data_IF_451264334425
#
_entry.id   IF_451264334425
#
_cell.length_a   1.000
_cell.length_b   1.000
_cell.length_c   1.000
_cell.angle_alpha   90.00
_cell.angle_beta   90.00
_cell.angle_gamma   90.00
#
_symmetry.space_group_name_H-M   'P 1'
#
loop_
_entity.id
_entity.type
_entity.pdbx_description
1 polymer ?
#
# COMPACT_ATOMS: atom_id res chain seq x y z
N UNK A 1 -0.88 -6.67 -28.43
CA UNK A 1 -1.07 -6.73 -26.88
C UNK A 1 -1.71 -5.58 -26.19
N UNK A 2 -2.30 -5.75 -25.25
CA UNK A 2 -2.76 -4.96 -24.83
C UNK A 2 -1.74 -3.92 -23.73
N UNK A 3 -2.00 -2.73 -24.01
CA UNK A 3 -1.25 -1.20 -23.28
C UNK A 3 -1.70 -0.95 -21.84
N UNK A 4 -1.30 -1.28 -20.90
CA UNK A 4 -2.24 -0.31 -19.46
C UNK A 4 -1.13 1.10 -19.10
N UNK A 5 -1.64 2.03 -19.23
CA UNK A 5 -0.95 3.18 -18.67
C UNK A 5 -1.05 3.25 -17.24
N UNK A 6 0.12 3.08 -16.71
CA UNK A 6 0.28 3.49 -15.09
C UNK A 6 0.82 4.91 -14.98
N UNK A 7 -0.08 5.91 -13.99
CA UNK A 7 -0.13 7.10 -14.07
C UNK A 7 0.78 7.02 -12.38
N UNK A 8 1.68 7.81 -12.94
CA UNK A 8 3.03 7.31 -11.88
C UNK A 8 4.58 6.66 -11.69
N UNK A 9 5.43 6.79 -11.11
CA UNK A 9 6.65 6.14 -11.81
C UNK A 9 7.11 6.17 -10.63
N UNK A 10 7.09 5.21 -9.31
CA UNK A 10 7.52 4.69 -8.12
C UNK A 10 7.69 3.56 -8.31
N UNK A 11 7.95 2.77 -6.51
CA UNK A 11 8.07 1.55 -6.84
C UNK A 11 7.06 0.60 -7.32
N UNK A 12 5.95 0.82 -7.05
CA UNK A 12 4.57 0.35 -7.35
C UNK A 12 4.24 0.29 -9.02
N UNK A 13 4.34 1.19 -9.84
CA UNK A 13 5.01 0.99 -11.17
C UNK A 13 5.58 -0.21 -11.65
N UNK A 14 7.23 0.66 -11.20
CA UNK A 14 8.52 -0.88 -11.24
C UNK A 14 7.75 -2.20 -11.51
N UNK A 15 7.09 -2.97 -10.25
CA UNK A 15 6.89 -3.69 -10.38
C UNK A 15 5.26 -4.29 -11.03
N UNK A 16 4.93 -3.14 -11.00
CA UNK A 16 3.54 -3.45 -12.27
C UNK A 16 3.87 -4.01 -13.53
N UNK A 17 5.33 -3.43 -13.95
CA UNK A 17 5.64 -3.67 -15.05
C UNK A 17 6.42 -4.48 -15.48
N UNK A 18 7.26 -5.31 -14.21
CA UNK A 18 7.83 -6.61 -14.02
C UNK A 18 6.77 -8.00 -14.03
N UNK A 19 5.76 -7.51 -13.40
CA UNK A 19 4.29 -8.25 -14.05
C UNK A 19 3.92 -8.36 -15.32
N UNK A 20 3.83 -7.41 -15.54
CA UNK A 20 3.09 -7.17 -16.93
C UNK A 20 4.14 -7.64 -18.22
N UNK A 21 5.19 -7.54 -17.85
CA UNK A 21 6.37 -8.67 -18.85
C UNK A 21 6.29 -9.78 -18.86
N UNK A 22 5.90 -10.48 -17.85
CA UNK A 22 5.66 -11.91 -17.55
C UNK A 22 4.53 -12.82 -18.16
N UNK A 23 3.19 -11.57 -18.18
CA UNK A 23 1.94 -12.19 -18.79
C UNK A 23 1.72 -11.35 -19.97
N UNK A 24 2.80 -10.91 -20.62
CA UNK A 24 2.74 -10.57 -21.82
C UNK A 24 1.67 -9.27 -22.47
N UNK A 25 2.06 -8.12 -21.78
CA UNK A 25 1.18 -6.67 -21.30
C UNK A 25 2.90 -6.07 -21.38
N UNK A 26 1.56 -4.55 -21.82
CA UNK A 26 2.68 -3.55 -21.72
C UNK A 26 2.32 -2.49 -20.92
N UNK A 27 3.17 -2.04 -20.51
CA UNK A 27 3.21 -0.88 -19.44
C UNK A 27 3.55 0.75 -20.62
N UNK A 28 2.69 1.49 -20.47
CA UNK A 28 3.06 3.17 -20.77
C UNK A 28 3.30 3.54 -19.47
N UNK A 29 4.32 4.61 -19.28
CA UNK A 29 4.66 5.13 -17.58
C UNK A 29 3.89 6.81 -17.93
N UNK A 30 3.10 7.26 -17.52
CA UNK A 30 3.39 8.65 -17.44
C UNK A 30 4.03 9.42 -15.74
N UNK A 31 5.60 9.69 -15.91
CA UNK A 31 6.67 9.75 -15.29
C UNK A 31 7.15 11.06 -14.98
N UNK A 32 7.34 11.47 -13.80
CA UNK A 32 7.48 12.72 -13.01
C UNK A 32 9.25 13.00 -13.97
N UNK A 33 10.51 12.10 -14.12
CA UNK A 33 11.13 12.16 -14.60
C UNK A 33 11.58 10.97 -15.30
N UNK A 34 12.58 10.88 -16.35
CA UNK A 34 13.10 9.78 -16.87
C UNK A 34 14.10 8.99 -16.26
N UNK A 35 14.47 8.96 -15.27
CA UNK A 35 15.49 8.32 -14.09
C UNK A 35 14.89 7.94 -12.79
N UNK A 36 13.48 8.06 -12.55
CA UNK A 36 12.46 7.00 -11.85
C UNK A 36 12.43 6.05 -11.65
N UNK A 37 12.43 5.43 -10.63
CA UNK A 37 12.22 4.20 -10.35
C UNK A 37 11.78 3.22 -11.60
N UNK A 38 10.72 3.41 -11.85
CA UNK A 38 9.56 2.46 -13.04
C UNK A 38 10.30 3.28 -14.23
N UNK A 39 10.56 4.26 -14.41
CA UNK A 39 11.44 5.04 -16.20
C UNK A 39 12.94 3.78 -16.39
N UNK A 40 13.11 3.40 -15.53
CA UNK A 40 14.54 3.06 -15.20
C UNK A 40 14.34 1.74 -16.16
N UNK A 41 13.41 1.07 -16.04
CA UNK A 41 13.09 -0.22 -16.78
C UNK A 41 11.96 -0.51 -17.93
N UNK A 42 10.67 0.92 -17.64
CA UNK A 42 10.02 1.00 -18.75
C UNK A 42 10.62 1.27 -20.26
N UNK A 43 9.88 0.68 -21.69
CA UNK A 43 10.10 1.27 -22.13
C UNK A 43 9.97 2.36 -23.05
N UNK A 44 8.18 2.41 -22.68
CA UNK A 44 7.24 3.36 -22.96
C UNK A 44 6.82 4.21 -21.91
N UNK A 45 7.64 5.53 -22.02
CA UNK A 45 7.83 6.47 -20.79
C UNK A 45 7.58 7.73 -21.53
N UNK A 46 5.96 8.32 -21.02
CA UNK A 46 5.73 9.71 -21.37
C UNK A 46 6.28 10.45 -20.02
N UNK A 47 6.98 11.87 -20.09
CA UNK A 47 7.04 12.71 -19.27
C UNK A 47 6.15 13.63 -19.14
N UNK A 48 5.52 13.72 -18.06
CA UNK A 48 4.13 14.97 -17.56
C UNK A 48 4.46 14.91 -16.27
N UNK A 49 3.12 15.74 -15.68
CA UNK A 49 2.56 16.11 -14.93
C UNK A 49 1.28 15.52 -14.16
N UNK A 50 0.66 14.32 -13.35
CA UNK A 50 -0.49 14.17 -13.41
C UNK A 50 -1.53 14.88 -12.67
N UNK A 51 -1.25 16.03 -12.57
CA UNK A 51 -1.80 17.46 -12.31
C UNK A 51 -2.34 18.52 -13.89
N UNK A 52 -1.57 17.90 -14.79
CA UNK A 52 -2.20 18.58 -16.47
C UNK A 52 -3.06 17.65 -17.54
N UNK A 53 -3.90 18.07 -17.54
CA UNK A 53 -4.90 17.38 -18.22
C UNK A 53 -4.39 16.70 -19.53
N UNK A 54 -3.58 17.76 -19.72
CA UNK A 54 -3.30 17.23 -21.62
C UNK A 54 -2.40 15.98 -21.92
N UNK A 55 -1.40 16.15 -20.17
CA UNK A 55 -0.09 15.04 -19.97
C UNK A 55 -0.81 13.68 -19.97
N UNK A 56 -1.91 13.94 -18.76
CA UNK A 56 -2.31 12.55 -18.88
C UNK A 56 -3.01 11.92 -20.29
N UNK A 57 -3.78 13.07 -21.22
CA UNK A 57 -4.59 12.61 -22.04
C UNK A 57 -3.31 12.05 -23.63
N UNK A 58 -1.97 12.52 -23.38
CA UNK A 58 -0.92 12.09 -23.99
C UNK A 58 -0.68 10.46 -23.87
N UNK A 59 -0.38 10.33 -21.92
CA UNK A 59 -0.66 9.09 -21.52
C UNK A 59 -1.40 8.49 -21.69
N UNK A 60 -1.97 8.67 -22.62
CA UNK A 60 -3.55 7.53 -22.50
C UNK A 60 -3.81 7.40 -24.10
N UNK A 61 -2.88 7.46 -24.77
CA UNK A 61 -2.81 7.27 -26.23
C UNK A 61 -1.67 6.93 -26.14
N UNK A 62 -1.78 5.30 -27.19
CA UNK A 62 -0.22 4.87 -28.01
C UNK A 62 -0.87 4.99 -29.51
N UNK A 63 0.81 5.18 -30.52
CA UNK A 63 0.27 4.95 -31.72
C UNK A 63 0.50 3.60 -32.15
N UNK A 64 -0.36 2.43 -32.98
CA UNK A 64 -0.13 1.22 -33.12
C UNK A 64 -0.03 1.43 -34.62
N UNK A 65 0.50 0.32 -35.68
CA UNK A 65 0.17 0.49 -37.04
C UNK A 65 -0.59 1.48 -37.64
N UNK A 66 0.56 2.59 -37.09
CA UNK A 66 0.29 3.83 -38.28
C UNK A 66 -0.92 5.17 -37.54
N UNK A 67 -1.79 4.36 -36.74
CA UNK A 67 -3.03 4.95 -35.77
C UNK A 67 -2.46 5.43 -34.29
N UNK A 68 -3.50 6.64 -34.06
CA UNK A 68 -3.63 7.31 -32.58
C UNK A 68 -4.73 6.08 -31.68
N UNK A 69 -4.21 5.38 -31.11
CA UNK A 69 -5.70 4.62 -30.19
C UNK A 69 -5.58 4.79 -28.89
N UNK A 70 -6.76 4.72 -27.90
CA UNK A 70 -6.33 4.59 -26.60
C UNK A 70 -6.16 3.38 -25.77
N UNK A 71 -5.17 3.65 -24.86
CA UNK A 71 -4.66 2.37 -23.98
C UNK A 71 -6.18 1.77 -23.62
N UNK A 72 -5.61 0.16 -23.46
CA UNK A 72 -6.73 -0.53 -23.30
C UNK A 72 -7.24 -0.48 -21.59
N UNK A 73 -6.12 -0.02 -20.95
CA UNK A 73 -6.62 0.38 -19.28
C UNK A 73 -6.12 1.45 -18.76
N UNK A 74 -6.43 2.66 -17.90
CA UNK A 74 -5.33 3.41 -16.90
C UNK A 74 -5.48 3.14 -15.60
N UNK A 75 -4.55 2.91 -14.84
CA UNK A 75 -4.13 2.64 -13.38
C UNK A 75 -3.46 3.53 -12.50
N UNK A 76 -3.10 3.30 -11.50
CA UNK A 76 -1.89 4.46 -10.83
C UNK A 76 -0.81 3.48 -9.96
N UNK A 77 0.06 4.38 -9.73
CA UNK A 77 1.23 4.13 -8.85
C UNK A 77 0.63 4.74 -7.53
N UNK A 78 -0.16 6.07 -7.13
CA UNK A 78 -0.39 6.79 -5.85
C UNK A 78 -1.92 7.35 -6.60
N UNK A 79 -2.73 7.70 -5.21
CA UNK A 79 -3.85 8.06 -5.31
C UNK A 79 -4.06 10.13 -5.56
N UNK A 80 -3.48 10.44 -6.20
CA UNK A 80 -3.06 11.92 -6.21
C UNK A 80 -3.88 12.65 -7.24
N UNK A 81 -4.10 12.02 -8.44
CA UNK A 81 -4.81 12.08 -10.06
C UNK A 81 -6.02 13.04 -9.41
N UNK A 82 -5.94 14.53 -10.13
CA UNK A 82 -7.28 15.27 -9.59
C UNK A 82 -8.32 14.01 -10.08
N UNK A 83 -9.51 14.11 -9.05
CA UNK A 83 -10.62 13.67 -9.74
C UNK A 83 -11.35 14.38 -11.01
N UNK A 84 -11.46 15.33 -11.42
CA UNK A 84 -11.91 15.74 -12.51
C UNK A 84 -11.03 15.71 -13.80
N UNK A 85 -9.98 15.19 -13.53
CA UNK A 85 -9.48 14.72 -14.66
C UNK A 85 -9.78 13.52 -15.22
N UNK A 86 -9.99 12.80 -14.21
CA UNK A 86 -10.31 11.45 -14.09
C UNK A 86 -11.51 11.06 -14.93
N UNK A 87 -12.61 11.71 -14.86
CA UNK A 87 -13.98 12.13 -15.22
C UNK A 87 -13.60 12.35 -16.74
N UNK A 88 -12.85 13.22 -16.53
CA UNK A 88 -12.68 13.85 -18.41
C UNK A 88 -11.70 12.91 -19.23
N UNK A 89 -11.11 12.16 -18.60
CA UNK A 89 -10.41 11.08 -19.31
C UNK A 89 -11.51 9.35 -19.22
N UNK A 90 -12.68 9.48 -19.01
CA UNK A 90 -13.86 8.49 -18.85
C UNK A 90 -14.77 9.40 -19.90
N UNK A 91 -14.79 10.32 -20.14
CA UNK A 91 -15.52 10.91 -21.26
C UNK A 91 -15.07 11.12 -22.44
N UNK A 92 -13.83 10.97 -22.52
CA UNK A 92 -12.87 10.87 -23.38
C UNK A 92 -12.70 9.35 -24.21
N UNK A 93 -13.56 8.20 -23.30
CA UNK A 93 -13.81 7.01 -23.57
C UNK A 93 -12.92 6.03 -22.98
N UNK A 94 -11.64 6.55 -22.37
CA UNK A 94 -10.70 5.87 -21.86
C UNK A 94 -11.39 5.18 -20.66
N UNK A 95 -11.00 3.95 -20.12
CA UNK A 95 -11.16 2.81 -19.19
C UNK A 95 -10.04 3.11 -18.24
N UNK A 96 -10.67 3.92 -16.72
CA UNK A 96 -9.92 4.29 -16.00
C UNK A 96 -10.14 3.22 -14.89
N UNK A 97 -9.30 2.40 -14.08
CA UNK A 97 -9.26 1.34 -13.03
C UNK A 97 -8.25 1.42 -12.04
N UNK A 98 -8.80 1.95 -10.88
CA UNK A 98 -10.01 2.42 -10.27
C UNK A 98 -10.71 3.70 -10.83
N UNK A 99 -12.17 3.61 -11.19
CA UNK A 99 -13.03 4.16 -11.26
C UNK A 99 -12.39 5.73 -10.24
N UNK A 100 -13.09 6.95 -10.90
CA UNK A 100 -12.69 8.58 -10.00
C UNK A 100 -13.93 8.14 -9.02
N UNK A 101 -15.09 7.47 -8.93
CA UNK A 101 -16.01 7.73 -8.03
C UNK A 101 -15.43 6.58 -6.89
N UNK A 102 -14.36 5.80 -7.03
CA UNK A 102 -14.15 4.54 -5.93
C UNK A 102 -13.08 5.54 -5.49
N UNK A 103 -12.11 5.88 -6.61
CA UNK A 103 -10.69 6.51 -5.92
C UNK A 103 -10.95 7.88 -5.13
N UNK A 104 -11.83 8.55 -4.99
CA UNK A 104 -12.03 9.78 -3.55
C UNK A 104 -12.40 9.15 -2.56
N UNK A 105 -11.98 7.79 -2.47
CA UNK A 105 -12.50 7.22 -1.13
C UNK A 105 -11.31 6.88 -0.69
N UNK A 106 -9.85 7.04 -1.52
CA UNK A 106 -8.39 7.14 -0.86
C UNK A 106 -7.75 7.73 -0.88
N UNK A 107 -8.72 9.24 -1.49
CA UNK A 107 -8.08 10.55 -1.89
C UNK A 107 -8.52 11.13 -0.32
N UNK A 108 -10.05 11.24 0.06
CA UNK A 108 -10.39 11.94 1.04
C UNK A 108 -10.84 11.50 2.47
N UNK A 109 -10.27 11.11 3.79
CA UNK A 109 -10.61 10.32 4.68
C UNK A 109 -11.92 10.36 4.88
N UNK A 110 -12.56 12.04 5.13
CA UNK A 110 -14.06 11.54 5.45
C UNK A 110 -14.86 11.58 4.57
N UNK A 111 -14.39 11.82 3.38
CA UNK A 111 -15.42 10.93 2.11
C UNK A 111 -15.47 9.12 2.43
N UNK A 112 -14.01 8.88 2.56
CA UNK A 112 -13.96 7.69 2.69
C UNK A 112 -14.84 7.47 4.28
N UNK A 113 -14.95 7.97 5.43
CA UNK A 113 -15.52 7.69 6.25
C UNK A 113 -17.04 7.21 6.67
N UNK A 114 -17.39 8.45 5.89
CA UNK A 114 -18.81 8.72 5.44
C UNK A 114 -19.62 7.03 4.63
N UNK A 115 -19.01 7.13 3.34
CA UNK A 115 -19.11 6.01 2.42
C UNK A 115 -19.06 4.75 3.51
N UNK A 116 -18.37 4.48 4.50
CA UNK A 116 -17.63 3.56 4.89
C UNK A 116 -18.82 3.14 5.95
N UNK A 117 -19.51 4.49 6.78
CA UNK A 117 -20.37 4.25 7.66
C UNK A 117 -21.88 3.57 6.95
N UNK A 118 -21.86 4.52 5.34
CA UNK A 118 -23.39 4.07 4.73
C UNK A 118 -23.36 2.48 4.32
N UNK A 119 -22.15 1.96 3.98
CA UNK A 119 -22.40 0.37 3.56
C UNK A 119 -22.12 -0.53 4.99
N UNK A 120 -22.49 0.03 6.07
CA UNK A 120 -22.42 -0.83 7.32
C UNK A 120 -20.93 -1.12 7.69
N UNK A 121 -19.55 -0.66 7.24
CA UNK A 121 -18.41 -1.14 7.44
C UNK A 121 -17.74 -0.35 8.99
N UNK A 122 -17.24 -1.10 10.01
CA UNK A 122 -16.67 -1.21 11.25
C UNK A 122 -15.83 0.25 11.13
N UNK A 123 -16.21 1.91 11.76
CA UNK A 123 -15.22 3.02 11.71
C UNK A 123 -15.46 3.62 12.94
N UNK A 124 -14.04 3.76 12.76
CA UNK A 124 -14.46 4.67 14.81
C UNK A 124 -15.38 5.89 14.55
N UNK A 125 -15.85 6.46 15.49
CA UNK A 125 -16.80 7.44 16.14
C UNK A 125 -16.01 8.59 15.16
N UNK A 126 -16.27 9.28 14.10
CA UNK A 126 -15.91 10.66 13.04
C UNK A 126 -16.37 11.74 13.31
N UNK A 127 -15.99 12.78 13.15
CA UNK A 127 -16.37 14.40 12.81
C UNK A 127 -15.62 15.20 11.71
N UNK A 128 -16.06 15.60 10.83
CA UNK A 128 -15.49 16.85 10.08
C UNK A 128 -15.41 17.97 10.98
N UNK A 129 -14.31 18.55 11.07
CA UNK A 129 -13.73 19.92 11.84
C UNK A 129 -14.01 21.02 10.80
N UNK A 130 -14.23 21.84 11.51
CA UNK A 130 -14.40 23.42 10.60
C UNK A 130 -14.26 24.28 11.47
N UNK A 131 -14.26 24.10 13.04
CA UNK A 131 -13.94 25.15 14.04
C UNK A 131 -13.27 23.90 15.07
N UNK A 132 -12.55 25.41 15.96
CA UNK A 132 -11.95 24.94 17.22
C UNK A 132 -13.45 23.98 18.01
N UNK A 133 -14.64 24.79 18.11
CA UNK A 133 -15.57 24.25 19.16
C UNK A 133 -16.13 23.20 18.26
N UNK A 134 -15.77 22.23 17.06
CA UNK A 134 -16.55 20.95 16.73
C UNK A 134 -15.51 20.32 17.35
N UNK A 135 -13.92 20.31 17.37
CA UNK A 135 -12.83 19.65 18.05
C UNK A 135 -13.29 19.67 19.06
N UNK A 136 -13.51 20.76 20.47
CA UNK A 136 -13.94 20.42 21.27
C UNK A 136 -15.13 19.67 22.04
N UNK A 137 -16.27 19.64 21.10
CA UNK A 137 -17.42 18.65 21.74
C UNK A 137 -17.33 17.49 21.08
N UNK A 138 -16.22 17.46 19.94
CA UNK A 138 -16.18 15.94 19.83
C UNK A 138 -15.11 15.47 20.39
N UNK A 139 -14.43 15.80 20.89
CA UNK A 139 -13.20 15.42 22.13
C UNK A 139 -14.17 15.12 23.50
N UNK A 140 -15.15 16.01 23.85
CA UNK A 140 -16.01 15.57 25.64
C UNK A 140 -16.69 14.49 24.77
N UNK A 141 -17.40 13.88 23.37
CA UNK A 141 -18.13 12.67 22.70
C UNK A 141 -17.16 11.04 23.35
N UNK A 142 -15.74 11.79 23.06
CA UNK A 142 -15.04 10.32 22.87
C UNK A 142 -14.01 10.71 24.20
N UNK A 143 -14.17 10.84 25.10
CA UNK A 143 -13.66 11.15 26.69
C UNK A 143 -12.08 11.28 26.26
N UNK A 144 -11.91 12.69 25.77
CA UNK A 144 -10.68 13.25 25.42
C UNK A 144 -10.01 12.15 24.18
N UNK A 145 -9.96 11.39 23.37
CA UNK A 145 -9.34 10.43 23.12
C UNK A 145 -9.17 10.61 21.80
N UNK A 146 -8.80 11.74 21.25
CA UNK A 146 -9.10 12.61 20.07
C UNK A 146 -8.00 11.99 19.17
N UNK A 147 -7.92 11.27 17.58
CA UNK A 147 -7.01 11.85 16.63
C UNK A 147 -7.68 12.38 15.73
N UNK A 148 -6.62 13.65 15.66
CA UNK A 148 -6.90 14.76 14.17
C UNK A 148 -6.23 13.97 13.35
N UNK A 149 -7.22 14.08 12.04
CA UNK A 149 -6.09 14.39 10.68
C UNK A 149 -6.73 14.95 9.82
N UNK A 150 -5.62 15.22 8.73
CA UNK A 150 -5.95 16.19 7.73
C UNK A 150 -6.16 15.23 6.68
N UNK A 151 -7.88 15.71 6.49
CA UNK A 151 -8.08 14.92 4.53
C UNK A 151 -7.77 14.15 4.13
N UNK A 152 -6.75 15.28 3.47
CA UNK A 152 -6.09 14.79 2.06
C UNK A 152 -4.75 14.74 2.38
N UNK A 153 -3.83 14.73 1.86
CA UNK A 153 -2.59 14.54 1.27
C UNK A 153 -1.40 13.63 2.58
N UNK A 154 -2.23 13.15 3.78
CA UNK A 154 -1.51 12.26 4.83
C UNK A 154 -0.65 10.89 4.36
N UNK A 155 0.71 10.75 4.40
CA UNK A 155 0.84 9.37 4.28
C UNK A 155 1.83 9.21 5.26
N UNK A 156 2.39 7.83 5.51
CA UNK A 156 3.16 7.31 6.60
C UNK A 156 3.62 7.71 7.56
N UNK A 157 2.26 7.99 8.36
CA UNK A 157 2.30 9.26 10.08
C UNK A 157 2.23 10.26 9.51
N UNK A 158 2.13 11.07 8.64
CA UNK A 158 2.12 12.89 7.98
C UNK A 158 0.43 12.77 8.12
N UNK A 159 0.21 14.38 8.83
CA UNK A 159 -0.93 14.60 9.01
C UNK A 159 -2.16 13.91 9.57
N UNK A 160 -1.44 13.40 10.78
CA UNK A 160 -2.30 12.78 11.64
C UNK A 160 -1.73 13.01 13.42
N UNK A 161 -2.53 13.96 14.35
CA UNK A 161 -2.02 14.32 15.10
C UNK A 161 -2.72 13.64 16.38
N UNK A 162 -2.24 13.85 17.81
CA UNK A 162 -3.16 12.86 18.81
C UNK A 162 -2.80 14.17 20.30
N UNK A 163 -3.26 15.39 19.89
CA UNK A 163 -3.39 16.26 20.97
C UNK A 163 -4.20 15.58 22.26
N UNK A 164 -3.42 16.41 23.28
CA UNK A 164 -4.64 16.07 24.33
C UNK A 164 -5.19 17.38 24.58
N UNK A 165 -5.70 17.67 25.35
CA UNK A 165 -7.32 18.50 25.70
C UNK A 165 -6.60 19.99 25.36
N UNK A 166 -5.54 20.38 26.23
CA UNK A 166 -4.95 21.44 26.05
C UNK A 166 -4.55 21.90 24.68
N UNK A 167 -3.97 21.22 24.18
CA UNK A 167 -3.30 21.28 22.75
C UNK A 167 -3.98 21.72 21.93
N UNK A 168 -5.32 20.69 21.67
CA UNK A 168 -6.57 20.43 20.63
C UNK A 168 -7.21 21.37 19.92
N UNK A 169 -7.20 22.92 21.32
CA UNK A 169 -7.79 24.02 20.35
C UNK A 169 -6.81 25.21 19.55
N UNK A 170 -5.62 25.18 20.40
CA UNK A 170 -4.10 25.68 19.39
C UNK A 170 -3.97 24.82 18.26
N UNK A 171 -3.73 23.79 18.15
CA UNK A 171 -3.49 23.08 16.90
C UNK A 171 -4.76 23.05 16.08
N UNK A 172 -6.01 22.71 16.10
CA UNK A 172 -6.99 23.04 15.18
C UNK A 172 -7.01 24.49 14.73
N UNK A 173 -6.72 25.81 15.27
CA UNK A 173 -6.98 26.83 15.22
C UNK A 173 -5.65 27.14 13.88
N UNK A 174 -4.37 26.62 14.08
CA UNK A 174 -3.43 27.02 13.36
C UNK A 174 -3.87 26.20 12.08
N UNK A 175 -4.11 24.64 12.14
CA UNK A 175 -4.06 24.13 10.72
C UNK A 175 -5.30 24.70 10.16
N UNK A 176 -6.37 25.05 10.97
CA UNK A 176 -7.61 25.74 9.80
C UNK A 176 -7.06 26.97 9.55
N UNK A 177 -6.24 28.02 9.71
CA UNK A 177 -5.55 28.89 9.36
C UNK A 177 -4.93 28.69 8.00
N UNK A 178 -4.38 27.66 8.36
CA UNK A 178 -3.46 27.13 6.95
C UNK A 178 -3.73 26.50 5.87
N UNK A 179 -5.11 26.58 6.29
CA UNK A 179 -6.20 25.88 5.47
C UNK A 179 -5.82 24.44 4.94
N UNK A 180 -5.69 23.87 5.74
CA UNK A 180 -5.85 22.02 6.29
C UNK A 180 -7.14 21.36 6.72
N UNK A 181 -7.65 21.52 5.49
CA UNK A 181 -8.73 20.43 5.63
C UNK A 181 -8.98 19.28 6.85
N UNK A 182 -9.60 19.54 8.05
CA UNK A 182 -9.65 18.54 8.60
C UNK A 182 -11.26 17.48 9.42
N UNK A 183 -10.43 16.56 10.32
CA UNK A 183 -11.12 15.52 10.72
C UNK A 183 -10.45 14.87 11.83
N UNK A 184 -11.80 14.91 12.61
CA UNK A 184 -11.24 14.15 13.82
C UNK A 184 -12.30 12.68 14.11
N UNK A 185 -11.23 11.84 14.50
CA UNK A 185 -12.31 10.53 14.49
C UNK A 185 -11.12 9.98 16.19
N UNK A 186 -12.24 9.07 16.92
CA UNK A 186 -11.66 8.53 18.33
C UNK A 186 -10.56 7.23 18.41
N UNK A 187 -9.38 8.11 18.89
CA UNK A 187 -8.43 7.17 18.69
C UNK A 187 -8.51 5.74 19.51
N UNK A 188 -8.20 4.73 18.66
CA UNK A 188 -8.58 3.55 19.03
C UNK A 188 -7.46 2.51 19.81
N UNK A 189 -7.86 2.03 20.85
CA UNK A 189 -6.72 0.95 22.10
C UNK A 189 -6.53 0.38 21.52
N UNK A 190 -5.38 -0.34 20.43
CA UNK A 190 -5.13 -0.64 19.24
C UNK A 190 -4.27 -1.97 20.08
N UNK A 191 -4.60 -3.19 19.24
CA UNK A 191 -3.94 -4.45 19.39
C UNK A 191 -2.61 -4.64 18.73
N UNK A 192 -3.28 -4.25 17.66
CA UNK A 192 -2.28 -4.49 16.02
C UNK A 192 -3.37 -3.84 15.22
N UNK A 193 -1.92 -3.98 14.16
CA UNK A 193 -2.75 -3.32 12.60
C UNK A 193 -2.56 -4.78 11.90
N UNK A 194 -4.14 -4.66 10.97
CA UNK A 194 -4.32 -5.71 10.55
C UNK A 194 -4.23 -5.23 8.50
N UNK A 195 -4.16 -5.92 7.32
CA UNK A 195 -4.67 -5.52 6.24
C UNK A 195 -5.37 -6.79 5.60
N UNK A 196 -6.43 -6.50 5.11
CA UNK A 196 -7.01 -6.88 4.12
C UNK A 196 -7.69 -6.81 2.76
N UNK A 197 -6.92 -7.69 1.87
CA UNK A 197 -6.62 -7.62 0.41
C UNK A 197 -7.44 -8.41 -0.38
N UNK A 198 -8.31 -7.70 -1.45
CA UNK A 198 -8.60 -8.11 -2.22
C UNK A 198 -8.07 -7.58 -3.69
N UNK A 199 -8.94 -8.21 -5.01
CA UNK A 199 -8.29 -7.94 -6.21
C UNK A 199 -9.82 -7.99 -6.66
N UNK A 200 -10.38 -7.37 -7.57
CA UNK A 200 -11.48 -6.90 -8.39
C UNK A 200 -11.67 -6.58 -9.76
N UNK A 201 -12.53 -7.66 -10.66
CA UNK A 201 -12.32 -7.37 -12.18
C UNK A 201 -13.53 -5.91 -11.99
N UNK A 202 -13.60 -5.24 -13.64
CA UNK A 202 -14.95 -4.49 -13.83
C UNK A 202 -15.81 -5.42 -14.21
N UNK A 203 -16.02 -6.74 -14.47
CA UNK A 203 -17.27 -7.66 -14.30
C UNK A 203 -17.45 -7.99 -13.34
N UNK A 204 -16.80 -8.13 -12.16
CA UNK A 204 -17.18 -8.40 -10.69
C UNK A 204 -16.54 -9.40 -9.91
N UNK A 205 -15.56 -9.98 -10.84
CA UNK A 205 -14.68 -11.31 -10.34
C UNK A 205 -14.02 -10.58 -9.06
N UNK A 206 -13.80 -11.13 -8.02
CA UNK A 206 -13.10 -10.74 -7.15
C UNK A 206 -12.48 -12.11 -6.46
N UNK A 207 -11.12 -11.96 -5.62
CA UNK A 207 -10.69 -12.72 -4.97
C UNK A 207 -9.48 -11.52 -3.64
N UNK A 208 -9.64 -12.84 -2.89
CA UNK A 208 -9.09 -11.83 -1.73
C UNK A 208 -8.13 -13.08 -1.28
N UNK A 209 -6.82 -12.50 -0.70
CA UNK A 209 -5.96 -12.73 -0.20
C UNK A 209 -6.14 -13.05 1.54
N UNK A 210 -5.14 -13.75 2.26
CA UNK A 210 -5.47 -13.91 3.20
C UNK A 210 -4.91 -12.81 4.27
N UNK A 211 -5.14 -12.58 5.71
CA UNK A 211 -5.41 -10.97 6.45
C UNK A 211 -3.99 -10.87 6.90
N UNK A 212 -3.32 -9.86 6.93
CA UNK A 212 -1.95 -10.12 7.10
C UNK A 212 -1.66 -9.21 8.34
N UNK A 213 -0.44 -9.09 9.06
CA UNK A 213 -0.58 -8.22 10.34
C UNK A 213 0.55 -7.21 9.80
N UNK A 214 0.57 -6.27 10.09
CA UNK A 214 1.12 -4.83 9.01
C UNK A 214 2.04 -4.36 10.42
N UNK A 215 3.38 -4.58 11.17
CA UNK A 215 3.72 -3.72 11.71
C UNK A 215 4.46 -2.94 11.35
N UNK A 216 3.78 -1.64 12.28
CA UNK A 216 4.55 0.01 11.50
C UNK A 216 5.41 0.37 13.10
N UNK A 217 6.03 1.16 12.48
CA UNK A 217 7.24 1.74 13.42
C UNK A 217 7.13 2.96 12.78
N UNK A 218 6.87 3.79 13.87
CA UNK A 218 7.01 5.96 13.44
C UNK A 218 6.50 6.04 12.49
N UNK A 219 4.88 5.44 12.31
CA UNK A 219 3.69 5.18 11.39
C UNK A 219 4.29 4.94 10.09
N UNK A 220 5.65 3.86 9.55
CA UNK A 220 5.57 3.52 8.50
C UNK A 220 5.54 2.00 8.69
N UNK A 221 5.04 1.38 7.76
CA UNK A 221 4.88 -0.05 7.91
C UNK A 221 6.53 -0.77 7.71
N UNK A 222 7.13 -1.68 8.24
CA UNK A 222 8.38 -2.42 8.64
C UNK A 222 8.47 -3.42 8.14
N UNK A 223 7.28 -4.24 8.49
CA UNK A 223 7.26 -5.75 7.99
C UNK A 223 6.11 -5.77 7.41
N UNK A 224 5.67 -7.05 6.79
CA UNK A 224 4.04 -8.09 6.37
C UNK A 224 3.89 -9.30 6.97
N UNK A 225 3.37 -10.10 7.73
CA UNK A 225 3.33 -11.06 7.81
C UNK A 225 2.32 -11.38 7.59
N UNK A 226 2.09 -12.69 6.82
CA UNK A 226 1.03 -13.65 6.05
C UNK A 226 1.07 -14.75 5.96
N UNK A 227 -0.22 -15.59 6.23
CA UNK A 227 -1.20 -15.23 7.01
C UNK A 227 -0.91 -14.53 8.28
N UNK A 228 -1.41 -13.75 9.03
CA UNK A 228 -1.70 -13.31 10.41
C UNK A 228 -1.27 -13.80 11.56
N UNK A 229 -0.34 -14.07 12.37
CA UNK A 229 0.13 -14.41 13.37
C UNK A 229 -0.92 -14.78 14.04
N UNK A 230 -1.56 -16.00 14.59
CA UNK A 230 -2.57 -15.96 15.96
C UNK A 230 -3.79 -15.26 15.58
N UNK A 231 -3.86 -14.88 14.71
CA UNK A 231 -5.44 -14.04 14.12
C UNK A 231 -6.49 -15.66 14.27
N UNK A 232 -7.66 -15.10 15.18
CA UNK A 232 -8.85 -15.66 15.53
C UNK A 232 -9.36 -15.71 13.80
N UNK A 233 -9.70 -17.04 13.45
CA UNK A 233 -10.13 -17.69 12.11
C UNK A 233 -11.88 -16.78 12.02
N UNK A 234 -12.41 -16.97 13.12
CA UNK A 234 -14.06 -16.13 12.85
C UNK A 234 -13.42 -14.38 12.36
N UNK A 235 -11.98 -14.01 12.93
CA UNK A 235 -12.06 -12.44 12.86
C UNK A 235 -11.53 -12.17 11.07
N UNK A 236 -10.35 -13.40 11.00
CA UNK A 236 -9.73 -13.61 9.26
C UNK A 236 -11.05 -13.00 8.47
N UNK A 237 -12.07 -14.35 9.33
CA UNK A 237 -13.02 -14.40 7.55
C UNK A 237 -13.72 -12.99 7.77
N UNK A 238 -14.38 -12.17 8.85
CA UNK A 238 -15.22 -11.05 8.85
C UNK A 238 -14.02 -9.89 7.80
N UNK A 239 -13.11 -9.79 8.09
CA UNK A 239 -12.23 -9.06 7.67
C UNK A 239 -11.55 -9.28 6.10
N UNK A 240 -11.65 -10.49 5.64
CA UNK A 240 -11.62 -10.70 4.16
C UNK A 240 -13.01 -10.68 3.39
N UNK A 241 -14.27 -10.85 4.03
CA UNK A 241 -15.27 -10.59 4.05
C UNK A 241 -15.58 -8.70 3.86
N UNK A 242 -15.09 -8.14 4.64
CA UNK A 242 -15.37 -6.82 4.70
C UNK A 242 -14.85 -6.02 3.84
N UNK A 243 -13.13 -6.73 3.37
CA UNK A 243 -12.17 -6.09 2.16
C UNK A 243 -13.06 -6.46 0.29
N UNK A 244 -13.90 -7.12 0.76
CA UNK A 244 -14.62 -7.86 -0.86
C UNK A 244 -15.77 -7.16 -1.08
N UNK A 245 -16.65 -6.69 0.13
CA UNK A 245 -17.98 -5.81 0.48
C UNK A 245 -17.35 -4.39 0.33
N UNK A 246 -16.53 -4.16 0.47
CA UNK A 246 -15.86 -2.68 0.23
C UNK A 246 -15.79 -2.61 -1.27
N UNK A 247 -14.78 -3.64 -1.65
CA UNK A 247 -14.54 -3.63 -2.82
C UNK A 247 -15.56 -3.40 -4.15
N UNK A 248 -16.90 -4.07 -3.58
CA UNK A 248 -18.22 -4.29 -4.43
C UNK A 248 -19.08 -2.67 -4.46
N UNK A 249 -18.89 -2.29 -2.91
CA UNK A 249 -20.20 -1.28 -2.78
C UNK A 249 -19.33 -0.03 -3.16
N UNK A 250 -18.12 -0.14 -3.10
CA UNK A 250 -17.34 1.37 -3.36
C UNK A 250 -17.01 1.54 -5.00
N UNK A 251 -17.55 -0.41 -6.03
CA UNK A 251 -16.75 -0.17 -7.15
C UNK A 251 -15.58 0.07 -7.60
N UNK A 252 -14.88 -0.60 -6.51
CA UNK A 252 -13.42 -0.81 -6.90
C UNK A 252 -12.77 -1.82 -7.83
N UNK A 253 -11.87 -1.41 -8.72
CA UNK A 253 -11.25 -2.55 -9.71
C UNK A 253 -9.88 -2.32 -9.70
N UNK A 254 -9.13 -3.60 -10.23
CA UNK A 254 -7.45 -3.48 -9.39
C UNK A 254 -7.49 -4.21 -7.87
N UNK A 255 -6.37 -3.90 -7.58
CA UNK A 255 -6.26 -4.61 -6.20
C UNK A 255 -6.72 -3.26 -4.71
N UNK A 256 -7.59 -4.01 -3.84
CA UNK A 256 -7.74 -2.90 -2.79
C UNK A 256 -7.18 -3.76 -1.58
N UNK A 257 -6.33 -2.81 -0.94
CA UNK A 257 -6.55 -2.91 0.55
C UNK A 257 -6.83 -2.20 1.58
N UNK A 258 -7.26 -2.56 2.51
CA UNK A 258 -8.70 -2.08 4.02
C UNK A 258 -7.60 -2.52 4.46
N UNK A 259 -6.90 -0.89 5.14
CA UNK A 259 -5.99 -1.25 6.57
C UNK A 259 -7.06 -1.49 7.65
N UNK A 260 -6.62 -2.29 8.56
CA UNK A 260 -7.66 -3.16 9.90
C UNK A 260 -6.68 -2.61 11.17
N UNK A 261 -7.50 -1.46 11.82
CA UNK A 261 -6.89 -1.77 13.56
C UNK A 261 -7.68 -3.22 14.35
N UNK A 262 -6.57 -3.90 14.76
CA UNK A 262 -7.75 -4.79 15.48
C UNK A 262 -7.80 -4.29 16.86
N UNK A 263 -8.66 -4.29 17.74
CA UNK A 263 -9.01 -3.32 19.26
C UNK A 263 -10.11 -4.87 19.89
N UNK A 264 -9.74 -4.59 21.17
CA UNK A 264 -11.07 -5.07 21.90
C UNK A 264 -12.25 -4.29 22.41
N UNK A 265 -13.47 -5.25 22.29
CA UNK A 265 -14.52 -4.66 22.89
C UNK A 265 -14.82 -4.39 23.98
N UNK A 266 -15.80 -3.94 24.93
CA UNK A 266 -15.72 -3.89 26.74
C UNK A 266 -15.87 -5.33 26.79
N UNK A 267 -16.22 -6.42 26.51
CA UNK A 267 -15.89 -7.82 26.69
C UNK A 267 -14.74 -8.81 26.59
N UNK A 268 -14.05 -7.88 25.62
CA UNK A 268 -12.63 -8.24 26.01
C UNK A 268 -12.37 -9.29 24.68
N UNK A 269 -13.20 -9.20 23.54
CA UNK A 269 -13.47 -9.54 22.42
C UNK A 269 -12.82 -9.41 21.29
N UNK A 270 -12.13 -10.06 20.32
CA UNK A 270 -11.72 -9.00 19.15
C UNK A 270 -12.62 -8.30 18.35
N UNK A 271 -12.24 -7.03 17.94
CA UNK A 271 -12.58 -5.96 17.09
C UNK A 271 -12.10 -5.44 15.94
N UNK A 272 -12.55 -5.12 14.84
CA UNK A 272 -11.82 -4.40 14.09
C UNK A 272 -12.59 -3.15 13.39
N UNK A 273 -11.78 -1.98 13.22
CA UNK A 273 -11.89 -1.11 12.67
C UNK A 273 -11.35 -0.80 11.22
N UNK A 274 -12.08 -0.19 10.21
CA UNK A 274 -11.23 0.51 8.89
C UNK A 274 -10.60 1.57 9.40
N UNK A 275 -8.81 1.58 8.86
CA UNK A 275 -8.34 2.63 9.18
C UNK A 275 -8.03 3.62 7.80
N UNK A 276 -7.82 2.61 6.92
CA UNK A 276 -7.66 3.37 5.66
C UNK A 276 -8.00 1.94 3.95
N UNK A 277 -7.94 3.00 3.16
CA UNK A 277 -8.04 2.42 2.12
C UNK A 277 -7.12 2.69 0.91
N UNK A 278 -6.26 2.04 0.33
CA UNK A 278 -5.55 2.07 -0.94
C UNK A 278 -5.83 0.92 -1.77
N UNK A 279 -6.42 1.90 -3.02
CA UNK A 279 -7.16 1.30 -4.19
C UNK A 279 -5.51 1.03 -5.52
N UNK A 280 -4.84 0.54 -5.33
CA UNK A 280 -3.52 0.18 -5.85
C UNK A 280 -2.89 -1.42 -5.26
N UNK A 281 -1.75 -1.45 -5.88
CA UNK A 281 -0.85 -2.37 -5.04
C UNK A 281 -0.45 -2.05 -3.76
N UNK A 282 -0.47 -2.73 -2.38
CA UNK A 282 -0.06 -1.90 -1.47
C UNK A 282 1.34 -2.86 -1.20
N UNK A 283 1.80 -1.50 -0.08
CA UNK A 283 2.81 -2.50 0.61
C UNK A 283 2.42 -3.82 1.49
N UNK A 284 1.57 -3.93 1.91
CA UNK A 284 1.40 -5.18 2.74
C UNK A 284 0.93 -6.14 2.17
N UNK A 285 0.98 -6.09 0.57
CA UNK A 285 0.65 -6.92 -0.32
C UNK A 285 1.99 -7.41 -1.11
N UNK A 286 2.99 -6.84 -0.35
CA UNK A 286 4.85 -7.25 -1.60
C UNK A 286 4.82 -8.71 -1.02
N UNK A 287 4.44 -9.45 -0.21
CA UNK A 287 4.68 -10.51 0.33
C UNK A 287 4.27 -11.62 -0.83
N UNK A 288 3.00 -11.31 -1.23
CA UNK A 288 2.45 -12.11 -2.26
C UNK A 288 3.10 -11.84 -3.55
N UNK A 289 4.26 -11.66 -3.99
CA UNK A 289 5.23 -11.73 -4.52
C UNK A 289 6.13 -13.34 -4.98
N UNK A 290 6.08 -13.56 -3.68
CA UNK A 290 7.11 -15.02 -3.48
C UNK A 290 6.23 -15.53 -2.71
N UNK A 291 5.15 -15.12 -2.09
CA UNK A 291 4.39 -16.15 -0.75
C UNK A 291 2.98 -16.78 -1.14
N UNK A 292 2.60 -16.25 -2.28
CA UNK A 292 1.26 -16.50 -3.10
C UNK A 292 1.29 -17.13 -4.19
N UNK A 293 0.44 -17.89 -5.33
CA UNK A 293 -0.08 -18.57 -6.26
C UNK A 293 0.03 -17.22 -7.23
N UNK A 294 -0.20 -16.32 -6.91
CA UNK A 294 -0.42 -14.79 -7.59
C UNK A 294 -0.30 -13.76 -6.92
N UNK A 295 0.36 -13.06 -7.05
CA UNK A 295 1.12 -11.85 -6.47
C UNK A 295 0.41 -10.46 -7.34
N UNK A 296 0.30 -9.77 -6.22
CA UNK A 296 -0.67 -8.72 -5.87
C UNK A 296 -0.37 -7.92 -7.35
N UNK A 297 0.60 -7.76 -8.07
CA UNK A 297 1.09 -6.60 -9.11
C UNK A 297 0.58 -7.59 -10.40
N UNK A 298 0.85 -9.28 -10.58
CA UNK A 298 -0.13 -9.69 -11.44
C UNK A 298 -1.72 -9.64 -11.41
N UNK A 299 -2.05 -9.99 -10.20
CA UNK A 299 -3.48 -10.00 -9.86
C UNK A 299 -4.13 -8.21 -10.56
N UNK A 300 -3.63 -7.60 -10.75
CA UNK A 300 -3.67 -5.79 -10.67
C UNK A 300 -3.73 -5.67 -11.88
N UNK A 301 -2.92 -6.03 -12.63
CA UNK A 301 -2.78 -6.45 -14.02
C UNK A 301 -3.85 -6.81 -14.80
N UNK A 302 -4.29 -8.40 -14.45
CA UNK A 302 -5.30 -9.22 -14.85
C UNK A 302 -6.59 -7.92 -14.39
N UNK A 303 -7.17 -7.47 -13.04
CA UNK A 303 -7.80 -7.08 -12.53
C UNK A 303 -8.40 -5.95 -13.69
N UNK A 304 -7.54 -4.92 -14.15
CA UNK A 304 -7.64 -3.60 -14.76
C UNK A 304 -7.96 -3.90 -16.22
N UNK A 305 -7.22 -4.75 -16.98
CA UNK A 305 -7.77 -5.17 -18.07
C UNK A 305 -8.99 -6.44 -18.25
N UNK A 306 -9.52 -6.80 -16.84
CA UNK A 306 -11.02 -7.21 -17.03
C UNK A 306 -10.05 -8.81 -17.41
N UNK A 307 -9.15 -9.48 -17.24
CA UNK A 307 -9.08 -10.82 -17.23
C UNK A 307 -9.64 -12.03 -15.83
N UNK A 308 -9.93 -12.84 -16.20
CA UNK A 308 -9.61 -13.72 -15.19
C UNK A 308 -8.51 -13.80 -14.06
N UNK A 309 -9.10 -13.57 -12.69
CA UNK A 309 -7.84 -13.21 -11.77
C UNK A 309 -7.78 -15.19 -10.87
N UNK A 310 -6.28 -14.80 -10.79
CA UNK A 310 -5.52 -16.21 -10.43
C UNK A 310 -6.04 -16.14 -8.79
N UNK A 311 -5.25 -17.83 -8.26
CA UNK A 311 -5.68 -18.08 -6.76
C UNK A 311 -4.80 -17.20 -6.15
N UNK A 312 -5.14 -16.62 -4.78
CA UNK A 312 -4.56 -16.03 -4.01
C UNK A 312 -4.18 -16.49 -3.07
N UNK A 313 -4.20 -18.01 -3.27
CA UNK A 313 -3.58 -19.00 -1.97
C UNK A 313 -2.33 -18.96 -1.62
N UNK A 314 -1.70 -18.81 -0.23
CA UNK A 314 -0.34 -18.48 0.62
C UNK A 314 0.35 -19.93 -0.20
N UNK A 315 1.32 -19.87 -0.45
CA UNK A 315 2.91 -20.82 -1.29
C UNK A 315 3.70 -21.31 -0.19
N UNK A 316 3.48 -20.82 1.13
CA UNK A 316 4.42 -21.44 2.30
C UNK A 316 3.16 -21.36 3.25
N UNK A 317 4.11 -21.57 4.73
CA UNK A 317 3.26 -21.66 5.65
C UNK A 317 2.88 -20.16 6.55
N UNK A 318 4.29 -19.53 6.28
CA UNK A 318 3.94 -17.84 6.34
C UNK A 318 5.18 -17.34 5.41
N UNK A 319 4.45 -15.92 4.74
CA UNK A 319 5.92 -15.03 4.38
C UNK A 319 5.97 -13.90 5.36
N UNK A 320 6.99 -13.65 5.39
CA UNK A 320 7.54 -12.12 6.57
C UNK A 320 8.15 -11.16 5.38
N UNK A 321 7.26 -10.27 4.86
CA UNK A 321 8.01 -9.40 4.09
C UNK A 321 8.50 -8.09 5.33
N UNK A 322 9.51 -7.36 4.87
CA UNK A 322 10.77 -6.77 5.66
C UNK A 322 11.19 -5.84 4.47
N UNK A 323 10.78 -4.60 4.81
CA UNK A 323 11.11 -3.30 4.26
C UNK A 323 12.67 -2.94 4.37
N UNK A 324 13.38 -2.35 3.52
CA UNK A 324 14.63 -1.93 3.67
C UNK A 324 14.70 -0.65 3.55
N UNK A 325 14.63 -0.43 4.85
CA UNK A 325 13.93 1.54 5.13
C UNK A 325 16.19 2.25 5.12
N UNK A 326 16.70 2.76 3.96
CA UNK A 326 17.90 3.69 4.49
C UNK A 326 18.28 3.92 5.60
N UNK A 327 19.29 3.91 5.96
CA UNK A 327 20.08 3.67 7.17
C UNK A 327 20.14 5.42 7.46
N UNK A 328 20.60 5.84 8.72
CA UNK A 328 20.81 7.21 8.86
C UNK A 328 22.12 7.93 7.89
N UNK A 329 23.03 6.73 7.84
CA UNK A 329 24.17 7.23 6.73
C UNK A 329 24.21 5.98 5.78
N UNK A 330 24.53 6.36 4.12
CA UNK A 330 24.97 4.84 3.70
C UNK A 330 26.06 3.77 3.56
N UNK A 331 25.80 2.87 3.78
CA UNK A 331 27.38 2.51 4.16
C UNK A 331 28.41 2.31 2.90
N UNK A 332 29.77 2.50 3.05
CA UNK A 332 30.45 2.16 1.85
C UNK A 332 31.16 1.27 1.43
N UNK A 333 29.69 0.23 1.00
CA UNK A 333 29.78 -0.86 0.68
C UNK A 333 28.69 -0.89 -0.39
N UNK A 334 28.88 -1.69 -1.80
CA UNK A 334 28.38 -1.21 -3.12
C UNK A 334 26.99 -3.06 -2.76
N UNK A 335 26.55 -2.38 -3.47
CA UNK A 335 24.81 -2.87 -3.27
C UNK A 335 25.25 -4.60 -3.78
N UNK A 336 25.83 -4.80 -4.54
CA UNK A 336 25.87 -5.77 -5.47
C UNK A 336 26.67 -7.00 -4.00
N UNK A 337 27.17 -6.23 -3.25
CA UNK A 337 28.14 -7.24 -2.23
C UNK A 337 27.13 -7.64 -1.07
N UNK A 338 26.26 -6.19 -0.68
CA UNK A 338 25.59 -6.59 0.10
C UNK A 338 24.34 -7.45 -0.08
N UNK A 339 24.13 -7.40 -1.10
CA UNK A 339 22.79 -8.35 -2.02
C UNK A 339 23.58 -10.21 -1.48
N UNK A 340 24.56 -9.95 -2.41
CA UNK A 340 26.27 -11.67 -2.21
C UNK A 340 26.19 -12.03 -1.10
N UNK A 341 26.25 -10.94 0.36
CA UNK A 341 26.21 -11.63 1.50
C UNK A 341 24.99 -12.09 2.24
N UNK A 342 23.50 -11.43 1.94
CA UNK A 342 22.44 -11.99 1.95
C UNK A 342 22.04 -12.99 2.02
N UNK A 343 22.10 -13.52 0.38
CA UNK A 343 22.13 -14.83 -0.15
C UNK A 343 22.99 -15.77 0.18
N UNK A 344 23.95 -15.46 0.51
CA UNK A 344 25.33 -16.62 1.10
C UNK A 344 24.70 -17.29 2.27
N UNK A 345 24.05 -16.22 3.12
CA UNK A 345 23.32 -16.58 4.53
C UNK A 345 22.19 -17.12 4.73
N UNK A 346 21.20 -16.73 3.51
CA UNK A 346 20.14 -17.12 3.54
C UNK A 346 19.73 -17.23 1.48
N UNK A 347 20.00 -18.15 1.37
CA UNK A 347 20.08 -18.38 -0.04
C UNK A 347 18.46 -18.45 -0.48
N UNK A 348 17.41 -18.38 0.22
CA UNK A 348 15.95 -18.45 -0.17
C UNK A 348 15.17 -17.31 -0.34
N UNK A 349 15.97 -16.22 0.38
CA UNK A 349 15.58 -14.69 0.63
C UNK A 349 15.55 -14.44 -0.76
N UNK A 350 14.47 -13.58 -1.05
CA UNK A 350 13.84 -13.28 -2.34
C UNK A 350 14.07 -11.32 -2.04
N UNK A 351 15.04 -10.80 -2.82
CA UNK A 351 15.30 -9.26 -2.39
C UNK A 351 14.63 -8.91 -3.82
N UNK A 352 13.82 -7.29 -3.22
CA UNK A 352 13.36 -6.80 -4.15
C UNK A 352 13.60 -5.37 -4.30
N UNK A 353 14.66 -4.68 -5.17
CA UNK A 353 15.09 -3.56 -4.72
C UNK A 353 14.68 -2.56 -6.16
N UNK A 354 13.94 -1.20 -5.21
CA UNK A 354 13.32 -0.34 -6.19
C UNK A 354 14.37 0.49 -7.14
N UNK A 355 15.27 0.71 -7.59
CA UNK A 355 16.63 1.26 -8.23
C UNK A 355 16.48 3.19 -8.02
N UNK A 356 16.12 2.75 -6.47
CA UNK A 356 15.86 4.62 -6.11
C UNK A 356 17.05 5.02 -4.92
N UNK A 357 17.55 6.19 -6.05
CA UNK A 357 18.97 7.04 -4.52
C UNK A 357 18.67 6.99 -3.14
N UNK A 358 19.68 6.40 -2.62
CA UNK A 358 19.67 6.85 -1.16
C UNK A 358 19.20 7.92 -0.26
N UNK A 359 18.14 7.70 0.62
CA UNK A 359 18.06 9.15 1.48
C UNK A 359 18.11 8.25 3.12
N UNK A 360 17.70 8.56 3.66
CA UNK A 360 17.74 8.00 5.12
C UNK A 360 16.22 8.09 5.72
N UNK A 361 15.61 6.95 5.67
CA UNK A 361 14.19 6.60 5.72
C UNK A 361 13.47 6.14 4.90
N UNK A 362 13.81 6.36 3.53
CA UNK A 362 13.33 5.97 2.01
C UNK A 362 13.41 4.55 1.89
N UNK A 363 12.03 3.93 1.75
CA UNK A 363 11.90 2.77 0.85
C UNK A 363 12.60 2.59 -0.06
N UNK A 364 14.12 1.63 0.18
CA UNK A 364 14.80 1.17 -1.13
C UNK A 364 14.55 0.09 -1.31
N UNK A 365 13.66 -0.66 -1.04
CA UNK A 365 13.21 -2.31 -1.32
C UNK A 365 12.87 -2.73 -0.56
N UNK A 366 12.25 -4.37 -0.61
CA UNK A 366 12.25 -5.22 0.64
C UNK A 366 12.70 -6.82 0.39
N UNK A 367 12.85 -7.03 1.34
CA UNK A 367 12.80 -8.70 0.99
C UNK A 367 11.65 -9.75 1.74
N UNK A 368 11.37 -10.38 1.31
CA UNK A 368 10.33 -11.49 1.57
C UNK A 368 10.85 -13.10 1.51
N UNK A 369 10.74 -13.53 2.82
CA UNK A 369 11.23 -14.74 3.44
C UNK A 369 10.10 -15.88 3.17
N UNK A 370 9.94 -16.82 2.29
CA UNK A 370 8.96 -17.56 2.94
C UNK A 370 9.31 -19.11 3.93
N UNK A 371 8.85 -19.24 4.78
CA UNK A 371 8.56 -20.33 6.18
C UNK A 371 7.91 -20.95 5.99
N UNK A 372 8.38 -22.62 6.01
CA UNK A 372 7.27 -23.88 6.10
C UNK A 372 6.88 -23.83 6.91
N UNK A 373 7.21 -23.66 8.65
CA UNK A 373 6.67 -23.76 10.07
C UNK A 373 6.01 -22.35 10.19
N UNK A 374 4.32 -22.89 9.98
CA UNK A 374 3.79 -21.55 10.82
C UNK A 374 3.46 -21.74 12.19
N UNK A 375 4.06 -23.00 13.21
CA UNK A 375 4.16 -22.80 14.16
C UNK A 375 4.64 -21.18 14.85
N UNK A 376 4.55 -20.76 16.45
CA UNK A 376 4.66 -19.43 16.97
C UNK A 376 6.38 -19.71 16.58
N UNK A 377 7.11 -20.65 16.67
CA UNK A 377 8.78 -20.50 17.10
C UNK A 377 8.94 -20.47 15.08
N UNK A 378 8.46 -21.06 14.31
CA UNK A 378 8.90 -20.81 12.97
C UNK A 378 8.24 -19.41 12.41
N UNK A 379 7.12 -18.79 12.73
CA UNK A 379 7.19 -17.31 12.24
C UNK A 379 7.69 -16.43 12.68
N UNK A 380 8.24 -16.88 14.33
CA UNK A 380 9.46 -15.89 14.77
C UNK A 380 10.57 -15.87 14.27
N UNK A 381 10.89 -17.14 13.63
CA UNK A 381 12.88 -17.74 13.14
C UNK A 381 12.09 -17.11 11.74
N UNK A 382 11.76 -17.14 10.89
CA UNK A 382 11.27 -16.43 9.52
C UNK A 382 11.19 -15.07 9.67
N UNK A 383 10.49 -14.27 10.61
CA UNK A 383 10.96 -12.78 10.73
C UNK A 383 12.37 -12.19 11.26
N UNK A 384 12.82 -13.25 12.34
CA UNK A 384 13.65 -12.29 12.54
C UNK A 384 15.37 -12.49 11.00
N UNK A 385 15.15 -13.59 10.22
CA UNK A 385 15.90 -14.01 9.08
C UNK A 385 15.27 -12.54 8.07
N UNK A 386 14.11 -12.56 8.15
CA UNK A 386 13.51 -11.18 7.47
C UNK A 386 14.51 -9.90 7.78
N UNK A 387 14.15 -9.62 8.92
CA UNK A 387 14.69 -8.70 9.79
C UNK A 387 16.45 -8.40 8.98
N UNK A 388 16.72 -9.39 9.55
CA UNK A 388 18.30 -9.64 9.13
C UNK A 388 18.69 -8.92 7.78
N UNK A 389 18.26 -10.18 7.24
CA UNK A 389 18.32 -9.58 5.60
C UNK A 389 18.14 -8.15 5.07
N UNK A 390 17.17 -7.74 5.26
CA UNK A 390 16.30 -6.17 5.74
C UNK A 390 17.78 -5.08 6.19
N UNK A 391 17.72 -5.49 6.76
CA UNK A 391 18.90 -5.17 8.04
C UNK A 391 20.59 -4.72 7.41
N UNK A 392 20.91 -5.68 7.12
CA UNK A 392 22.51 -5.77 6.50
C UNK A 392 22.20 -5.20 4.95
N UNK A 393 21.26 -5.17 3.99
CA UNK A 393 21.08 -4.49 2.91
C UNK A 393 21.03 -3.23 3.28
N UNK A 394 20.56 -2.47 3.69
CA UNK A 394 20.82 -1.35 4.92
C UNK A 394 21.64 -0.63 5.36
N UNK A 395 22.24 -1.49 6.01
CA UNK A 395 23.55 -1.13 7.06
C UNK A 395 24.77 -1.97 7.20
N UNK A 396 24.69 -2.88 5.97
CA UNK A 396 26.07 -3.56 5.59
C UNK A 396 27.00 -4.73 6.80
N UNK A 397 25.75 -4.37 8.39
CA UNK A 397 26.33 -5.04 9.41
C UNK A 397 25.60 -6.13 9.90
N UNK A 398 25.56 -7.05 10.19
CA UNK A 398 24.82 -8.01 11.25
C UNK A 398 24.32 -7.91 12.34
N UNK A 399 23.14 -7.84 12.91
CA UNK A 399 22.59 -7.30 13.89
C UNK A 399 22.94 -7.93 15.13
N UNK A 400 23.00 -9.13 14.25
CA UNK A 400 23.20 -10.38 15.80
C UNK A 400 24.58 -10.53 15.86
N UNK A 401 25.71 -9.80 15.67
CA UNK A 401 27.20 -10.34 14.91
C UNK A 401 28.07 -10.93 14.49
N UNK A 402 26.82 -11.91 13.65
CA UNK A 402 27.23 -12.85 12.55
C UNK A 402 28.99 -12.18 11.50
N UNK A 403 29.12 -13.16 12.08
CA UNK A 403 31.10 -12.83 11.02
C UNK A 403 31.11 -13.82 9.70
N UNK A 404 31.21 -13.65 8.53
CA UNK A 404 31.47 -14.44 7.24
C UNK A 404 32.42 -15.05 7.66
N UNK A 405 32.53 -16.58 7.77
CA UNK A 405 33.72 -17.14 7.39
C UNK A 405 34.48 -17.14 6.13
N UNK A 406 35.38 -16.25 6.06
CA UNK A 406 36.27 -16.23 4.70
C UNK A 406 36.48 -17.82 4.08
N UNK A 407 36.08 -18.22 3.22
CA UNK A 407 36.09 -19.24 2.51
C UNK A 407 37.73 -19.08 2.03
N UNK A 408 38.55 -20.27 2.68
CA UNK A 408 39.66 -20.39 2.77
C UNK A 408 40.41 -20.53 1.44
N UNK A 409 41.19 -20.52 0.84
CA UNK A 409 42.38 -20.05 -0.74
C UNK A 409 41.57 -21.54 -1.27
#
# INVERSE_FOLDING_TARGET
>A
MPVVTVIGDGQLARMMQTAAIEIGQSVRLLAGSGDSSAAQICRDVELGDYTDLEDLRRATRVRADGTIRPVDAVTFDHEHVPTEHLRALQADGISVQPGPDALVNAQDKLVMRKRLREIGAPVPPFMAIESVEDAIGFSEVVDGKVCLKARRGGYDGHGVWFPDAVELPGLVDKLLADGVPLMAEKKVDLARELSAMCARTPSGEVKAWPVVESVQRDGICVEAIAPAPGLDDGLAARARDLSVRVAEELGVTGVLAVELFETRDAAGQPEIFVNELAMRPHNTGHWTQDGSATGQFEQHMRAVLDYPLGDADPTAAVTVMANTLGADEDPDMPMKDRFAAVWRRFPHSKIHWYGKGYRAGRKLGHVNVPGQDGSPEGVAATRREADLAAGYIVNAVWADGYVEKQAGP
#
